data_IF_349695027450
#
_entry.id   IF_349695027450
#
_cell.length_a   1.000
_cell.length_b   1.000
_cell.length_c   1.000
_cell.angle_alpha   90.00
_cell.angle_beta   90.00
_cell.angle_gamma   90.00
#
_symmetry.space_group_name_H-M   'P 1'
#
loop_
_entity.id
_entity.type
_entity.pdbx_description
1 polymer ?
#
# COMPACT_ATOMS: atom_id res chain seq x y z
N UNK A 1 -19.88 -38.42 20.28
CA UNK A 1 -20.31 -37.30 19.86
C UNK A 1 -19.42 -36.22 18.99
N UNK A 2 -19.55 -36.39 17.20
CA UNK A 2 -18.93 -36.04 16.34
C UNK A 2 -19.29 -34.88 15.77
N UNK A 3 -18.20 -33.53 16.21
CA UNK A 3 -19.16 -32.67 15.79
C UNK A 3 -18.58 -32.28 14.08
N UNK A 4 -20.00 -32.37 13.74
CA UNK A 4 -19.72 -32.65 11.84
C UNK A 4 -19.87 -31.45 11.41
N UNK A 5 -18.88 -30.45 10.98
CA UNK A 5 -18.87 -29.04 10.75
C UNK A 5 -19.41 -28.83 9.08
N UNK A 6 -20.05 -27.80 9.16
CA UNK A 6 -20.80 -27.55 7.54
C UNK A 6 -19.83 -26.76 6.65
N UNK A 7 -18.87 -26.91 5.92
CA UNK A 7 -17.81 -26.93 5.04
C UNK A 7 -18.30 -25.99 4.19
N UNK A 8 -19.83 -26.52 3.89
CA UNK A 8 -20.60 -25.39 2.85
C UNK A 8 -20.62 -23.89 3.63
N UNK A 9 -21.04 -23.84 4.92
CA UNK A 9 -21.29 -22.48 5.32
C UNK A 9 -19.76 -22.00 5.89
N UNK A 10 -18.90 -22.74 6.02
CA UNK A 10 -17.60 -22.55 6.34
C UNK A 10 -16.95 -21.65 5.23
N UNK A 11 -16.62 -22.17 4.15
CA UNK A 11 -16.90 -21.90 2.84
C UNK A 11 -17.54 -20.10 2.64
N UNK A 12 -18.72 -20.54 2.80
CA UNK A 12 -19.81 -18.76 2.42
C UNK A 12 -18.79 -18.04 3.43
N UNK A 13 -19.23 -18.35 4.62
CA UNK A 13 -18.31 -17.16 5.68
C UNK A 13 -17.22 -16.80 5.03
N UNK A 14 -16.04 -17.20 4.54
CA UNK A 14 -14.50 -17.26 4.46
C UNK A 14 -14.94 -15.96 2.92
N UNK A 15 -15.68 -16.31 2.33
CA UNK A 15 -15.84 -15.55 0.85
C UNK A 15 -16.76 -14.06 1.39
N UNK A 16 -17.71 -14.13 2.43
CA UNK A 16 -18.30 -12.96 2.72
C UNK A 16 -16.68 -12.18 3.59
N UNK A 17 -16.04 -12.51 4.51
CA UNK A 17 -15.21 -11.89 4.81
C UNK A 17 -14.25 -11.18 4.10
N UNK A 18 -13.35 -11.99 3.17
CA UNK A 18 -13.15 -11.61 1.60
C UNK A 18 -13.31 -10.37 0.95
N UNK A 19 -14.20 -10.65 1.20
CA UNK A 19 -15.41 -9.55 -0.09
C UNK A 19 -15.76 -8.29 0.67
N UNK A 20 -15.63 -8.12 2.30
CA UNK A 20 -15.44 -6.99 2.61
C UNK A 20 -14.06 -6.68 3.27
N UNK A 21 -13.09 -7.23 3.42
CA UNK A 21 -11.82 -7.12 3.62
C UNK A 21 -11.17 -5.90 2.19
N UNK A 22 -12.15 -6.48 0.70
CA UNK A 22 -11.70 -6.30 -0.16
C UNK A 22 -12.79 -4.64 -0.55
N UNK A 23 -13.58 -4.37 -0.04
CA UNK A 23 -14.39 -3.36 -0.07
C UNK A 23 -13.81 -2.49 1.17
N UNK A 24 -13.50 -2.76 1.91
CA UNK A 24 -12.34 -1.71 3.29
C UNK A 24 -11.37 -1.44 2.43
N UNK A 25 -10.75 -2.10 1.28
CA UNK A 25 -9.40 -1.63 0.77
C UNK A 25 -9.57 -0.36 -0.48
N UNK A 26 -10.92 -0.68 -0.96
CA UNK A 26 -11.63 -0.22 -1.89
C UNK A 26 -12.19 0.85 -1.75
N UNK A 27 -12.29 1.15 -0.18
CA UNK A 27 -12.83 2.31 0.53
C UNK A 27 -12.03 3.55 0.80
N UNK A 28 -10.95 2.48 1.41
CA UNK A 28 -9.72 3.52 1.27
C UNK A 28 -8.92 4.00 0.09
N UNK A 29 -8.56 3.38 -0.88
CA UNK A 29 -8.39 3.72 -1.98
C UNK A 29 -8.99 4.44 -3.30
N UNK A 30 -10.54 4.35 -3.07
CA UNK A 30 -11.30 4.91 -4.07
C UNK A 30 -12.06 5.81 -3.55
N UNK A 31 -12.47 5.99 -2.08
CA UNK A 31 -13.37 6.61 -1.25
C UNK A 31 -12.78 8.00 -0.79
N UNK A 32 -11.49 7.86 -1.35
CA UNK A 32 -10.44 9.26 -0.68
C UNK A 32 -10.95 9.96 -1.87
N UNK A 33 -11.19 11.84 -1.17
CA UNK A 33 -11.89 12.81 -2.14
C UNK A 33 -10.37 13.55 -2.63
N UNK A 34 -10.85 13.77 -3.70
CA UNK A 34 -9.94 14.75 -4.92
C UNK A 34 -8.98 15.29 -4.11
N UNK A 35 -9.27 16.14 -2.78
CA UNK A 35 -8.94 17.13 -2.09
C UNK A 35 -7.99 16.41 -0.95
N UNK A 36 -8.33 15.11 0.19
CA UNK A 36 -7.51 14.40 0.94
C UNK A 36 -6.45 13.85 -0.39
N UNK A 37 -6.23 13.61 -1.72
CA UNK A 37 -5.37 12.95 -2.46
C UNK A 37 -4.56 14.10 -3.00
N UNK A 38 -5.16 15.53 -2.86
CA UNK A 38 -4.06 16.64 -3.55
C UNK A 38 -3.58 16.93 -2.15
N UNK A 39 -3.38 16.90 -1.15
CA UNK A 39 -3.11 16.91 0.54
C UNK A 39 -2.14 16.03 0.42
N UNK A 40 -2.62 14.72 0.13
CA UNK A 40 -1.26 14.20 1.03
C UNK A 40 -0.67 14.07 0.08
N UNK A 41 -0.73 14.12 -1.52
CA UNK A 41 0.47 14.42 -2.59
C UNK A 41 1.38 15.47 -2.05
N UNK A 42 0.83 16.54 -1.27
CA UNK A 42 1.84 18.11 -1.44
C UNK A 42 2.28 17.95 -0.01
N UNK A 43 2.18 16.69 0.64
CA UNK A 43 2.27 16.32 2.04
C UNK A 43 3.90 15.60 2.10
N UNK A 44 3.73 14.45 1.39
CA UNK A 44 4.66 13.65 0.06
C UNK A 44 5.65 14.08 -0.44
N UNK A 45 5.59 15.39 -1.28
CA UNK A 45 5.99 15.89 -1.98
C UNK A 45 7.18 16.97 -1.00
N UNK A 46 6.09 17.93 -0.18
CA UNK A 46 6.73 18.35 0.75
C UNK A 46 7.85 17.51 1.76
N UNK A 47 7.50 16.53 2.41
CA UNK A 47 8.59 15.68 2.72
C UNK A 47 10.07 15.38 2.17
N UNK A 48 9.33 15.22 1.23
CA UNK A 48 10.45 14.68 -0.41
C UNK A 48 11.66 15.91 -0.07
N UNK A 49 11.41 16.95 -0.71
CA UNK A 49 11.70 18.04 -0.60
C UNK A 49 12.80 18.34 0.77
N UNK A 50 12.17 18.33 1.84
CA UNK A 50 12.54 18.47 2.97
C UNK A 50 13.71 17.46 3.10
N UNK A 51 13.27 15.72 3.05
CA UNK A 51 14.76 15.00 3.17
C UNK A 51 15.85 15.59 2.09
N UNK A 52 15.54 16.19 0.53
CA UNK A 52 16.56 16.11 -0.19
C UNK A 52 17.14 17.85 0.24
N UNK A 53 16.83 18.38 0.59
CA UNK A 53 17.39 19.85 0.86
C UNK A 53 18.23 19.16 2.07
N UNK A 54 17.72 18.33 2.81
CA UNK A 54 18.77 17.65 4.44
C UNK A 54 19.94 15.91 3.91
N UNK A 55 19.92 16.05 2.62
CA UNK A 55 20.94 15.14 2.13
C UNK A 55 22.19 16.22 1.86
N UNK A 56 23.02 15.96 2.54
CA UNK A 56 24.05 16.17 2.63
C UNK A 56 24.57 15.10 1.33
N UNK A 57 25.48 15.62 0.46
CA UNK A 57 26.28 14.88 -0.78
C UNK A 57 27.28 13.76 0.07
N UNK A 58 26.20 12.81 0.78
CA UNK A 58 27.43 11.87 0.87
C UNK A 58 27.91 11.19 -0.04
N UNK A 59 28.99 11.28 -0.43
CA UNK A 59 29.86 10.12 -0.78
C UNK A 59 29.17 8.84 -0.59
N UNK A 60 29.00 8.01 -1.76
CA UNK A 60 27.98 6.79 -1.03
C UNK A 60 27.37 6.08 -2.30
N UNK A 61 26.53 6.71 -2.72
CA UNK A 61 25.59 6.28 -4.33
C UNK A 61 26.53 6.18 -5.40
N UNK A 62 27.95 5.83 -5.23
CA UNK A 62 28.63 5.26 -6.80
C UNK A 62 27.99 3.83 -7.16
N UNK A 63 27.01 3.20 -6.57
CA UNK A 63 26.55 1.40 -6.59
C UNK A 63 25.42 1.17 -7.23
N UNK A 64 24.83 2.11 -8.12
CA UNK A 64 23.85 1.63 -9.44
C UNK A 64 24.13 1.70 -10.59
N UNK A 65 25.11 2.17 -10.96
CA UNK A 65 25.44 1.87 -12.40
C UNK A 65 26.28 0.82 -12.82
N UNK A 66 25.79 -0.58 -12.37
CA UNK A 66 26.24 -1.65 -13.12
C UNK A 66 25.05 -2.77 -13.55
N UNK A 67 24.62 -2.91 -14.44
CA UNK A 67 23.46 -3.14 -15.33
C UNK A 67 22.88 -2.88 -16.61
N UNK A 68 23.66 -2.25 -17.58
CA UNK A 68 24.02 -2.45 -18.52
C UNK A 68 25.08 -2.43 -18.97
N UNK A 69 25.62 -4.05 -19.91
CA UNK A 69 26.50 -4.25 -20.60
C UNK A 69 26.96 -5.56 -20.99
N UNK A 70 25.89 -6.20 -21.81
CA UNK A 70 26.50 -7.14 -22.95
C UNK A 70 25.20 -7.23 -23.55
#
# INVERSE_FOLDING_TARGET
MGNVINLRQARKAKARTEKEKKAEANRALFGQTKAQKTKQRFETDKLERHLDGHKREALGDASQMDDKGE
#
